data_IF_773301683748
#
_entry.id   IF_773301683748
#
_cell.length_a   1.000
_cell.length_b   1.000
_cell.length_c   1.000
_cell.angle_alpha   90.00
_cell.angle_beta   90.00
_cell.angle_gamma   90.00
#
_symmetry.space_group_name_H-M   'P 1'
#
loop_
_entity.id
_entity.type
_entity.pdbx_description
1 polymer ?
#
# COMPACT_ATOMS: atom_id res chain seq x y z
N UNK A 1 6.69 7.54 9.85
CA UNK A 1 6.66 6.10 10.65
C UNK A 1 5.55 5.18 9.63
N UNK A 2 5.76 3.74 9.66
CA UNK A 2 4.82 3.02 8.61
C UNK A 2 3.76 3.10 10.11
N UNK A 3 2.42 3.42 9.61
CA UNK A 3 1.20 3.55 10.23
C UNK A 3 0.56 2.19 9.58
N UNK A 4 1.27 1.18 9.84
CA UNK A 4 0.18 -0.03 8.84
C UNK A 4 -0.94 -0.58 10.56
N UNK A 5 -1.36 0.01 10.85
CA UNK A 5 -2.75 0.03 11.31
C UNK A 5 -3.35 -0.92 11.20
N UNK A 6 -2.69 -2.77 10.74
CA UNK A 6 -3.66 -3.69 10.02
C UNK A 6 -2.72 -4.25 9.97
N UNK A 7 -2.69 -5.72 10.45
CA UNK A 7 -2.04 -6.63 10.72
C UNK A 7 -1.68 -7.78 9.45
N UNK A 8 -1.63 -6.89 8.21
CA UNK A 8 -1.27 -7.57 6.72
C UNK A 8 0.24 -7.04 6.68
N UNK A 9 1.04 -6.73 7.16
CA UNK A 9 2.25 -6.43 7.63
C UNK A 9 2.63 -5.33 6.00
N UNK A 10 1.63 -4.77 5.41
CA UNK A 10 1.69 -3.81 4.43
C UNK A 10 1.82 -2.24 5.01
N UNK A 11 2.80 -1.48 4.79
CA UNK A 11 2.69 -0.49 5.46
C UNK A 11 2.36 0.68 4.04
N UNK A 12 2.33 2.04 4.23
CA UNK A 12 2.43 3.19 3.64
C UNK A 12 3.82 3.98 3.47
N UNK A 13 4.51 4.49 2.59
CA UNK A 13 5.61 4.87 2.34
C UNK A 13 5.14 6.76 1.69
N UNK A 14 4.74 7.85 2.51
CA UNK A 14 4.40 8.75 2.43
C UNK A 14 5.13 9.88 1.33
N UNK A 15 6.18 9.75 1.12
CA UNK A 15 6.86 10.21 0.94
C UNK A 15 7.11 9.68 -0.62
N UNK A 16 6.71 8.60 -1.04
CA UNK A 16 6.86 7.85 -2.12
C UNK A 16 5.59 7.59 -2.64
N UNK A 17 4.54 7.64 -1.58
CA UNK A 17 2.94 7.45 -2.21
C UNK A 17 2.36 6.22 -2.51
N UNK A 18 3.32 5.01 -1.84
CA UNK A 18 3.21 3.50 -2.43
C UNK A 18 3.23 2.84 -1.30
N UNK A 19 2.51 1.76 -1.42
CA UNK A 19 2.34 0.79 -0.72
C UNK A 19 4.12 -0.38 -0.64
N UNK A 20 4.48 -0.30 0.43
CA UNK A 20 5.49 -0.79 1.10
C UNK A 20 4.94 -2.41 2.14
N UNK A 21 6.09 -3.46 1.58
CA UNK A 21 5.87 -4.53 2.37
C UNK A 21 7.29 -5.65 2.24
N UNK A 22 7.38 -6.11 2.45
CA UNK A 22 8.63 -6.99 2.61
C UNK A 22 8.47 -7.63 0.83
N UNK A 23 9.32 -8.46 0.14
CA UNK A 23 9.55 -9.24 -0.77
C UNK A 23 8.74 -10.24 -0.52
N UNK A 24 8.99 -10.90 0.68
CA UNK A 24 8.07 -12.39 0.89
C UNK A 24 6.62 -11.96 1.12
N UNK A 25 6.17 -11.01 1.74
CA UNK A 25 4.69 -10.82 1.54
C UNK A 25 4.46 -10.34 0.55
N UNK A 26 4.82 -9.64 -0.45
CA UNK A 26 4.14 -8.99 -1.75
C UNK A 26 4.68 -10.26 -2.90
N UNK A 27 5.25 -10.93 -2.96
CA UNK A 27 5.45 -12.53 -3.69
C UNK A 27 4.48 -13.74 -2.85
N UNK A 28 3.80 -13.53 -1.70
CA UNK A 28 2.90 -14.50 -1.44
C UNK A 28 1.05 -13.97 -1.79
N UNK A 29 1.59 -12.60 -1.33
CA UNK A 29 -0.04 -12.20 -1.79
C UNK A 29 -0.17 -12.46 -3.14
N UNK A 30 1.00 -11.61 -3.71
CA UNK A 30 0.94 -11.34 -5.88
C UNK A 30 0.23 -13.04 -5.81
N UNK A 31 0.72 -14.33 -5.34
CA UNK A 31 0.48 -15.16 -5.49
C UNK A 31 -0.55 -16.19 -5.61
N UNK A 32 -1.61 -15.60 -4.63
CA UNK A 32 -2.87 -15.51 -4.10
C UNK A 32 -4.10 -14.49 -4.98
N UNK A 33 -3.00 -13.16 -6.14
CA UNK A 33 -3.87 -12.39 -6.01
C UNK A 33 -3.10 -11.64 -7.26
N UNK A 34 -3.13 -12.30 -8.46
CA UNK A 34 -2.24 -11.93 -9.82
C UNK A 34 -2.30 -10.40 -10.22
N UNK A 35 -3.68 -9.91 -10.02
CA UNK A 35 -3.84 -8.60 -10.40
C UNK A 35 -3.40 -7.44 -9.41
N UNK A 36 -2.63 -7.78 -8.24
CA UNK A 36 -2.54 -6.52 -7.44
C UNK A 36 -0.65 -6.48 -7.75
N UNK A 37 -0.21 -7.13 -8.35
CA UNK A 37 1.50 -6.82 -8.87
C UNK A 37 1.88 -6.14 -9.98
N UNK A 38 0.77 -4.88 -10.83
CA UNK A 38 0.83 -3.97 -11.42
C UNK A 38 1.25 -2.89 -10.24
N UNK A 39 0.59 -3.08 -8.82
CA UNK A 39 0.43 -2.32 -7.78
C UNK A 39 1.93 -1.75 -7.23
N UNK A 40 2.72 -3.17 -6.61
CA UNK A 40 4.08 -2.92 -6.06
C UNK A 40 4.90 -2.06 -6.72
N UNK A 41 5.23 -1.63 -7.91
CA UNK A 41 5.60 -0.43 -8.39
C UNK A 41 5.22 0.77 -9.04
N UNK A 42 3.93 1.28 -8.74
CA UNK A 42 3.12 1.83 -8.72
C UNK A 42 3.10 2.50 -7.61
N UNK A 43 3.16 4.53 -8.14
CA UNK A 43 2.90 5.26 -7.21
C UNK A 43 1.85 5.68 -7.19
N UNK A 44 1.15 6.15 -5.99
CA UNK A 44 -0.23 6.97 -5.75
C UNK A 44 -0.38 7.98 -5.54
N UNK A 45 0.36 8.70 -6.14
CA UNK A 45 0.58 10.39 -5.36
C UNK A 45 -0.24 11.18 -4.98
N UNK A 46 -1.15 10.58 -4.84
CA UNK A 46 -2.89 11.41 -4.44
C UNK A 46 -3.74 10.14 -3.60
N UNK A 47 -2.90 9.63 -3.00
CA UNK A 47 -3.98 8.60 -2.18
C UNK A 47 -4.15 9.06 -0.83
N UNK A 48 -2.95 9.74 0.04
CA UNK A 48 -3.17 10.81 0.97
C UNK A 48 -4.56 11.85 0.71
N UNK A 49 -3.95 12.29 -0.36
CA UNK A 49 -5.19 13.63 -0.78
C UNK A 49 -6.61 12.92 -0.46
N UNK A 50 -6.45 11.74 -1.41
CA UNK A 50 -8.24 11.25 -1.75
C UNK A 50 -8.49 10.48 -0.41
N UNK A 51 -7.61 9.87 0.89
CA UNK A 51 -7.34 9.89 2.16
C UNK A 51 -8.37 10.81 2.68
N UNK A 52 -7.66 12.04 3.04
CA UNK A 52 -8.27 13.51 3.10
C UNK A 52 -9.44 13.42 3.22
N UNK A 53 -9.55 13.44 2.08
CA UNK A 53 -10.96 14.09 1.20
C UNK A 53 -12.01 12.75 1.27
N UNK A 54 -11.91 11.20 1.68
CA UNK A 54 -12.82 10.55 1.77
C UNK A 54 -13.06 10.01 3.19
N UNK A 55 -11.77 10.23 4.01
CA UNK A 55 -11.77 10.09 5.33
C UNK A 55 -13.06 10.50 6.10
N UNK A 56 -14.32 10.06 5.83
CA UNK A 56 -15.99 10.32 6.96
C UNK A 56 -15.30 10.32 8.10
N UNK A 57 -14.98 11.78 8.95
CA UNK A 57 -15.39 11.29 10.33
C UNK A 57 -16.35 10.17 11.04
#
# INVERSE_FOLDING_TARGET
MLSGKDNSGFGWDEYRQMVVAECAMWNSYISSHKAVGQFRHSNFPYCDQLTSIYAKD
#
